data_IF_891328719869
#
_entry.id   IF_891328719869
#
_cell.length_a   1.000
_cell.length_b   1.000
_cell.length_c   1.000
_cell.angle_alpha   90.00
_cell.angle_beta   90.00
_cell.angle_gamma   90.00
#
_symmetry.space_group_name_H-M   'P 1'
#
loop_
_entity.id
_entity.type
_entity.pdbx_description
1 polymer ?
#
# COMPACT_ATOMS: atom_id res chain seq x y z
N UNK A 1 -29.56 -20.53 -24.93
CA UNK A 1 -28.64 -19.24 -24.88
C UNK A 1 -27.61 -19.90 -23.76
N UNK A 2 -26.58 -20.46 -24.80
CA UNK A 2 -25.32 -20.68 -24.18
C UNK A 2 -24.99 -19.80 -22.67
N UNK A 3 -23.64 -20.30 -21.71
CA UNK A 3 -23.26 -19.19 -20.55
C UNK A 3 -22.96 -17.80 -21.31
N UNK A 4 -22.13 -18.00 -22.39
CA UNK A 4 -21.64 -16.69 -23.07
C UNK A 4 -22.61 -15.79 -23.97
N UNK A 5 -23.44 -16.15 -24.27
CA UNK A 5 -24.34 -15.33 -25.25
C UNK A 5 -25.01 -14.69 -23.69
N UNK A 6 -25.61 -15.36 -22.48
CA UNK A 6 -25.95 -14.94 -21.33
C UNK A 6 -25.16 -13.59 -20.71
N UNK A 7 -24.07 -13.88 -20.74
CA UNK A 7 -22.45 -13.08 -19.81
C UNK A 7 -22.58 -12.16 -21.12
N UNK A 8 -22.84 -11.95 -22.31
CA UNK A 8 -22.78 -11.36 -23.57
C UNK A 8 -23.94 -10.17 -23.74
N UNK A 9 -24.94 -10.13 -22.78
CA UNK A 9 -26.44 -9.96 -22.87
C UNK A 9 -26.01 -9.13 -21.33
N UNK A 10 -25.67 -9.37 -20.43
CA UNK A 10 -25.54 -8.86 -19.31
C UNK A 10 -24.45 -7.35 -19.62
N UNK A 11 -23.82 -7.46 -20.15
CA UNK A 11 -22.47 -7.09 -20.72
C UNK A 11 -22.83 -5.90 -21.32
N UNK A 12 -23.58 -6.26 -22.49
CA UNK A 12 -24.33 -5.19 -23.45
C UNK A 12 -25.41 -4.07 -21.95
N UNK A 13 -25.93 -4.76 -21.54
CA UNK A 13 -26.89 -4.30 -20.74
C UNK A 13 -25.97 -3.05 -19.65
N UNK A 14 -25.44 -3.69 -19.07
CA UNK A 14 -24.39 -3.46 -17.92
C UNK A 14 -23.50 -2.10 -18.93
N UNK A 15 -23.44 -1.85 -20.16
CA UNK A 15 -22.64 -0.92 -21.12
C UNK A 15 -23.49 0.45 -21.10
N UNK A 16 -24.85 -0.05 -21.12
CA UNK A 16 -26.32 0.94 -21.76
C UNK A 16 -26.00 1.39 -20.30
N UNK A 17 -26.61 1.13 -19.13
CA UNK A 17 -26.42 1.56 -17.78
C UNK A 17 -25.85 2.44 -17.55
N UNK A 18 -24.29 2.09 -18.10
CA UNK A 18 -23.15 2.91 -17.72
C UNK A 18 -23.20 3.75 -18.33
N UNK A 19 -23.38 4.08 -19.77
CA UNK A 19 -23.90 5.19 -20.77
C UNK A 19 -25.05 6.19 -19.88
N UNK A 20 -25.72 5.36 -19.48
CA UNK A 20 -27.06 6.25 -19.00
C UNK A 20 -26.65 6.95 -17.44
N UNK A 21 -25.90 6.38 -16.60
CA UNK A 21 -25.48 6.72 -15.56
C UNK A 21 -24.40 8.18 -15.60
N UNK A 22 -23.35 7.73 -16.73
CA UNK A 22 -22.64 8.91 -17.19
C UNK A 22 -22.95 9.88 -17.75
N UNK A 23 -24.17 10.14 -18.60
CA UNK A 23 -25.17 11.14 -19.13
C UNK A 23 -25.64 12.22 -17.95
N UNK A 24 -26.59 10.89 -17.23
CA UNK A 24 -26.83 11.43 -15.66
C UNK A 24 -26.35 12.40 -14.84
N UNK A 25 -24.90 11.77 -14.65
CA UNK A 25 -23.71 12.63 -13.59
C UNK A 25 -23.54 13.99 -14.40
N UNK A 26 -23.07 13.90 -16.38
CA UNK A 26 -22.70 14.88 -16.88
C UNK A 26 -23.94 16.40 -17.12
N UNK A 27 -24.96 15.70 -16.80
CA UNK A 27 -26.84 16.41 -16.28
C UNK A 27 -26.50 16.91 -15.20
N UNK A 28 -26.12 16.60 -14.05
CA UNK A 28 -26.33 16.84 -12.82
C UNK A 28 -24.83 17.68 -12.98
N UNK A 29 -23.98 17.55 -12.86
CA UNK A 29 -22.59 18.64 -13.25
C UNK A 29 -23.08 19.70 -14.17
N UNK A 30 -23.52 19.79 -14.97
CA UNK A 30 -23.88 20.85 -15.82
C UNK A 30 -25.31 21.47 -15.03
N UNK A 31 -25.73 21.16 -14.46
CA UNK A 31 -26.99 21.41 -13.72
C UNK A 31 -26.54 22.67 -12.31
N UNK A 32 -25.83 21.94 -11.78
CA UNK A 32 -24.73 21.92 -10.43
C UNK A 32 -23.60 23.67 -11.29
N UNK A 33 -23.12 23.29 -12.25
CA UNK A 33 -22.39 24.51 -12.71
C UNK A 33 -23.09 25.00 -13.14
N UNK A 34 -24.20 25.39 -13.51
CA UNK A 34 -25.05 26.27 -14.43
C UNK A 34 -25.87 26.79 -13.28
N UNK A 35 -26.20 26.27 -11.76
CA UNK A 35 -26.91 27.11 -10.78
C UNK A 35 -25.83 27.81 -9.74
N UNK A 36 -24.56 27.19 -10.32
CA UNK A 36 -23.47 28.18 -9.54
C UNK A 36 -22.75 29.44 -10.28
N UNK A 37 -22.95 29.37 -11.12
CA UNK A 37 -22.68 30.88 -12.28
C UNK A 37 -23.69 31.67 -11.97
N UNK A 38 -24.64 31.36 -11.41
CA UNK A 38 -26.06 32.09 -11.17
C UNK A 38 -25.91 32.79 -9.58
N UNK A 39 -24.65 32.01 -9.34
CA UNK A 39 -24.32 32.55 -7.49
C UNK A 39 -23.43 33.64 -7.16
N UNK A 40 -23.11 35.08 -7.46
CA UNK A 40 -22.30 35.92 -8.09
C UNK A 40 -21.19 36.03 -7.16
N UNK A 41 -21.13 35.25 -6.19
CA UNK A 41 -19.94 35.08 -5.01
C UNK A 41 -18.76 34.01 -4.35
N UNK A 42 -18.99 33.07 -5.25
CA UNK A 42 -18.08 31.60 -4.62
C UNK A 42 -17.26 31.49 -6.16
N UNK A 43 -17.16 32.01 -6.84
CA UNK A 43 -16.60 31.30 -8.21
C UNK A 43 -15.05 30.63 -8.24
N UNK A 44 -14.23 31.05 -7.25
CA UNK A 44 -12.80 30.90 -7.23
C UNK A 44 -12.40 29.26 -6.26
N UNK A 45 -13.34 29.08 -5.10
CA UNK A 45 -13.68 28.24 -4.21
C UNK A 45 -14.09 26.88 -5.50
N UNK A 46 -15.13 27.35 -5.76
CA UNK A 46 -15.86 26.12 -6.86
C UNK A 46 -14.94 26.00 -7.76
N UNK A 47 -14.15 26.92 -8.93
CA UNK A 47 -13.40 25.80 -10.00
C UNK A 47 -12.01 25.48 -9.54
N UNK A 48 -11.63 26.29 -8.34
CA UNK A 48 -10.21 25.46 -7.60
C UNK A 48 -10.57 23.86 -7.01
N UNK A 49 -11.25 23.76 -6.47
CA UNK A 49 -12.12 22.39 -5.02
C UNK A 49 -13.01 21.51 -5.93
N UNK A 50 -14.17 22.39 -5.85
CA UNK A 50 -15.42 21.49 -6.06
C UNK A 50 -15.17 21.54 -7.57
N UNK A 51 -15.10 21.67 -8.20
CA UNK A 51 -14.92 21.16 -9.96
C UNK A 51 -14.25 20.18 -10.34
N UNK A 52 -13.26 19.81 -9.80
CA UNK A 52 -11.86 18.71 -9.44
C UNK A 52 -12.20 18.03 -8.91
N UNK A 53 -12.78 17.72 -7.94
CA UNK A 53 -13.43 17.07 -6.71
C UNK A 53 -14.19 16.32 -7.35
N UNK A 54 -15.25 17.13 -8.02
CA UNK A 54 -16.44 16.43 -8.57
C UNK A 54 -16.37 15.08 -9.27
N UNK A 55 -15.21 16.01 -10.23
CA UNK A 55 -14.33 15.42 -11.68
C UNK A 55 -13.83 13.98 -11.43
N UNK A 56 -12.97 14.02 -10.32
CA UNK A 56 -12.50 13.01 -9.52
C UNK A 56 -13.51 11.80 -9.12
N UNK A 57 -14.48 12.13 -8.61
CA UNK A 57 -15.44 10.93 -8.01
C UNK A 57 -16.30 11.26 -9.25
N UNK A 58 -16.46 11.44 -10.28
CA UNK A 58 -16.80 11.35 -11.69
C UNK A 58 -16.25 9.87 -12.18
N UNK A 59 -14.85 10.92 -12.52
CA UNK A 59 -13.81 9.31 -12.79
C UNK A 59 -13.77 8.37 -12.43
N UNK A 60 -13.99 8.02 -10.96
CA UNK A 60 -13.67 7.44 -9.70
C UNK A 60 -14.62 6.35 -10.31
N UNK A 61 -15.94 6.95 -10.08
CA UNK A 61 -16.96 6.19 -10.25
C UNK A 61 -17.13 5.05 -12.08
N UNK A 62 -16.95 6.00 -12.78
CA UNK A 62 -16.24 5.37 -14.17
C UNK A 62 -15.45 3.80 -14.18
N UNK A 63 -13.81 4.30 -12.94
CA UNK A 63 -13.28 3.74 -12.85
C UNK A 63 -13.91 2.27 -12.38
N UNK A 64 -14.56 2.79 -11.56
CA UNK A 64 -15.42 1.83 -10.26
C UNK A 64 -15.79 0.32 -10.83
N UNK A 65 -17.17 0.60 -11.73
CA UNK A 65 -17.67 -0.12 -12.73
C UNK A 65 -17.21 -0.81 -13.84
N UNK A 66 -16.21 -0.21 -14.26
CA UNK A 66 -15.02 -0.65 -15.33
C UNK A 66 -14.59 -1.70 -14.80
N UNK A 67 -13.70 -1.72 -13.28
CA UNK A 67 -13.23 -2.86 -12.71
C UNK A 67 -13.76 -3.87 -12.10
N UNK A 68 -15.27 -3.60 -11.75
CA UNK A 68 -16.23 -4.59 -11.00
C UNK A 68 -16.34 -5.77 -12.10
N UNK A 69 -16.71 -4.72 -13.74
CA UNK A 69 -16.49 -5.72 -14.86
C UNK A 69 -15.45 -7.04 -14.92
N UNK A 70 -14.04 -6.12 -14.53
CA UNK A 70 -12.86 -6.48 -15.30
C UNK A 70 -12.99 -7.33 -14.44
N UNK A 71 -12.82 -7.14 -12.87
CA UNK A 71 -13.38 -8.27 -11.90
C UNK A 71 -13.86 -9.89 -12.21
N UNK A 72 -14.90 -9.48 -12.78
CA UNK A 72 -15.95 -10.52 -13.20
C UNK A 72 -15.45 -11.15 -14.08
N UNK A 73 -14.86 -10.55 -15.30
CA UNK A 73 -14.69 -11.02 -16.93
C UNK A 73 -12.95 -11.63 -16.22
N UNK A 74 -12.79 -11.39 -15.56
CA UNK A 74 -11.10 -11.77 -15.14
C UNK A 74 -10.94 -13.21 -14.40
N UNK A 75 -11.87 -13.19 -13.67
CA UNK A 75 -12.27 -14.91 -13.05
C UNK A 75 -12.29 -16.08 -14.34
N UNK A 76 -12.18 -15.39 -15.96
CA UNK A 76 -12.24 -16.88 -16.92
C UNK A 76 -11.83 -16.22 -18.31
N UNK A 77 -10.20 -15.47 -17.91
CA UNK A 77 -8.99 -15.41 -18.80
C UNK A 77 -8.66 -14.04 -19.19
N UNK A 78 -7.10 -14.22 -19.46
CA UNK A 78 -6.65 -13.11 -20.13
C UNK A 78 -5.63 -11.86 -19.48
N UNK A 79 -6.24 -11.80 -18.40
CA UNK A 79 -5.13 -10.33 -17.40
C UNK A 79 -4.36 -11.12 -16.26
N UNK A 80 -2.75 -10.02 -16.17
CA UNK A 80 -2.25 -10.53 -15.72
C UNK A 80 -2.57 -10.34 -14.17
N UNK A 81 -2.60 -11.72 -13.02
CA UNK A 81 -2.56 -11.46 -12.12
C UNK A 81 -1.24 -11.94 -11.35
N UNK A 82 -0.60 -11.39 -10.71
CA UNK A 82 0.57 -12.10 -9.80
C UNK A 82 0.16 -12.97 -8.74
N UNK A 83 0.97 -13.85 -8.52
CA UNK A 83 0.10 -14.56 -7.24
C UNK A 83 1.12 -14.24 -5.72
N UNK A 84 0.17 -13.75 -5.31
CA UNK A 84 0.29 -13.54 -3.70
C UNK A 84 -0.25 -14.26 -2.74
N UNK A 85 0.65 -14.35 -1.92
CA UNK A 85 0.36 -15.15 -0.70
C UNK A 85 -0.10 -14.48 0.52
N UNK A 86 -1.33 -15.55 1.49
CA UNK A 86 -1.53 -14.86 2.35
C UNK A 86 -0.85 -14.32 3.05
N UNK A 87 -1.30 -13.07 4.07
CA UNK A 87 -0.58 -12.42 5.44
C UNK A 87 -0.13 -13.64 6.23
N UNK A 88 -0.89 -14.75 6.79
CA UNK A 88 -1.04 -16.12 7.13
C UNK A 88 0.52 -16.63 6.92
N UNK A 89 0.89 -16.93 5.46
CA UNK A 89 2.16 -17.56 4.69
C UNK A 89 3.04 -16.80 5.03
N UNK A 90 2.86 -15.12 4.83
CA UNK A 90 3.59 -14.45 5.03
C UNK A 90 4.93 -14.29 6.08
N UNK A 91 3.47 -14.00 7.16
CA UNK A 91 4.05 -14.37 8.83
C UNK A 91 4.77 -15.76 9.27
N UNK A 92 4.17 -16.53 8.50
CA UNK A 92 4.76 -17.89 8.74
C UNK A 92 6.31 -18.25 8.73
N UNK A 93 6.37 -17.57 7.52
CA UNK A 93 7.70 -17.77 6.25
C UNK A 93 8.71 -16.67 7.01
N UNK A 94 8.28 -15.64 8.03
CA UNK A 94 9.67 -14.70 8.44
C UNK A 94 9.63 -15.18 9.74
N UNK A 95 8.65 -16.13 10.18
CA UNK A 95 8.61 -16.85 12.09
C UNK A 95 9.69 -17.94 11.72
N UNK A 96 9.26 -18.73 11.16
CA UNK A 96 9.84 -20.34 10.65
C UNK A 96 10.77 -19.90 10.33
N UNK A 97 11.08 -19.46 9.30
CA UNK A 97 12.02 -19.83 8.44
C UNK A 97 12.90 -19.01 7.95
N UNK A 98 13.05 -17.69 8.99
CA UNK A 98 13.65 -16.23 9.18
C UNK A 98 14.20 -15.41 8.29
N UNK A 99 12.68 -15.59 7.47
CA UNK A 99 12.88 -15.14 6.07
C UNK A 99 12.53 -13.32 6.27
N UNK A 100 13.31 -12.36 5.48
CA UNK A 100 13.15 -10.97 5.60
C UNK A 100 11.94 -10.23 4.01
N UNK A 101 11.98 -9.49 4.42
CA UNK A 101 10.51 -8.68 3.51
C UNK A 101 10.56 -7.24 3.44
N UNK A 102 10.27 -7.32 1.51
CA UNK A 102 10.86 -6.09 1.33
C UNK A 102 9.25 -5.69 0.86
N UNK A 103 8.72 -4.47 0.59
CA UNK A 103 7.40 -4.29 0.40
C UNK A 103 7.47 -2.74 -0.95
N UNK A 104 6.60 -3.20 -1.71
CA UNK A 104 6.01 -2.66 -2.87
C UNK A 104 4.74 -1.69 -2.49
N UNK A 105 4.74 -0.50 -2.81
CA UNK A 105 3.10 -0.14 -2.74
C UNK A 105 3.47 1.13 -4.08
N UNK A 106 2.56 1.98 -4.49
CA UNK A 106 2.48 2.35 -5.17
C UNK A 106 3.55 3.81 -5.64
N UNK A 107 4.17 3.53 -4.35
CA UNK A 107 5.35 5.13 -3.82
C UNK A 107 6.58 4.54 -4.73
N UNK A 108 7.31 2.79 -4.52
CA UNK A 108 7.89 2.28 -4.64
C UNK A 108 7.95 2.47 -6.34
N UNK A 109 6.55 1.70 -6.98
CA UNK A 109 6.20 1.44 -8.37
C UNK A 109 6.61 2.99 -9.22
N UNK A 110 6.13 3.76 -8.35
CA UNK A 110 6.22 5.62 -8.80
C UNK A 110 7.61 6.29 -9.10
N UNK A 111 8.45 5.74 -8.47
CA UNK A 111 9.92 5.88 -8.20
C UNK A 111 10.41 5.19 -9.37
N UNK A 112 10.65 3.29 -9.54
CA UNK A 112 10.61 3.09 -10.67
C UNK A 112 10.66 3.18 -11.96
N UNK A 113 9.13 3.81 -11.96
CA UNK A 113 8.67 4.77 -13.45
C UNK A 113 9.41 6.19 -13.23
N UNK A 114 10.15 6.63 -12.94
CA UNK A 114 10.47 8.17 -12.58
C UNK A 114 9.66 8.95 -12.29
N UNK A 115 8.29 8.62 -11.82
CA UNK A 115 7.20 9.62 -11.61
C UNK A 115 7.56 10.45 -10.47
N UNK A 116 7.63 11.44 -10.72
CA UNK A 116 8.05 12.51 -9.11
C UNK A 116 6.74 12.81 -8.74
N UNK A 117 6.40 12.26 -7.50
CA UNK A 117 5.31 12.41 -6.87
C UNK A 117 5.75 13.13 -5.48
N UNK A 118 4.79 13.88 -4.85
CA UNK A 118 5.07 14.66 -3.44
C UNK A 118 4.69 13.73 -2.33
N UNK A 119 5.91 13.43 -1.91
CA UNK A 119 5.83 11.78 -1.07
C UNK A 119 7.18 12.27 -0.19
N UNK A 120 7.26 11.27 1.26
CA UNK A 120 8.39 11.05 1.93
C UNK A 120 9.71 11.27 0.97
N UNK A 121 9.67 10.54 -0.11
CA UNK A 121 11.15 10.45 -1.25
C UNK A 121 10.65 10.77 -2.51
N UNK A 122 11.94 11.78 -2.57
CA UNK A 122 11.85 12.19 -4.29
C UNK A 122 12.32 11.01 -4.91
N UNK A 123 11.80 11.33 -6.42
CA UNK A 123 12.37 10.44 -7.20
C UNK A 123 14.20 11.08 -7.76
N UNK A 124 14.86 9.56 -7.58
CA UNK A 124 16.17 9.73 -7.08
C UNK A 124 16.39 8.40 -8.01
N UNK A 125 17.51 8.30 -9.21
CA UNK A 125 17.50 7.32 -9.85
C UNK A 125 18.80 6.59 -9.48
N UNK A 126 19.78 6.34 -8.62
CA UNK A 126 20.25 5.52 -8.00
C UNK A 126 19.34 4.62 -7.37
N UNK A 127 18.18 5.13 -6.36
CA UNK A 127 16.90 4.53 -5.87
C UNK A 127 16.17 3.96 -6.65
N UNK A 128 15.97 4.39 -7.99
CA UNK A 128 15.08 3.54 -8.50
C UNK A 128 15.50 2.32 -9.22
N UNK A 129 17.18 2.34 -9.55
CA UNK A 129 17.72 1.42 -10.01
C UNK A 129 17.60 -0.04 -9.27
N UNK A 130 18.45 0.68 -7.38
CA UNK A 130 17.98 -0.40 -6.68
C UNK A 130 16.57 -0.94 -6.62
N UNK A 131 15.61 -0.42 -6.32
CA UNK A 131 13.89 -0.79 -6.12
C UNK A 131 14.11 -1.98 -7.67
N UNK A 132 14.53 -1.60 -8.52
CA UNK A 132 13.90 -2.29 -9.96
C UNK A 132 14.92 -3.54 -9.27
N UNK A 133 15.79 -3.59 -8.91
CA UNK A 133 16.93 -4.76 -8.50
C UNK A 133 16.55 -5.54 -7.41
N UNK A 134 16.01 -5.01 -6.70
CA UNK A 134 15.18 -5.59 -5.46
C UNK A 134 13.69 -6.40 -5.74
N UNK A 135 12.97 -5.93 -6.44
CA UNK A 135 11.70 -5.78 -7.29
C UNK A 135 12.27 -7.61 -8.17
N UNK A 136 12.90 -7.88 -8.59
CA UNK A 136 13.32 -8.59 -9.37
C UNK A 136 14.52 -9.53 -8.77
N UNK A 137 14.78 -9.85 -7.74
CA UNK A 137 15.52 -10.53 -6.84
C UNK A 137 15.30 -11.83 -6.10
N UNK A 138 15.67 -12.64 -6.49
CA UNK A 138 15.40 -14.26 -6.47
C UNK A 138 16.52 -14.77 -5.08
N UNK A 139 16.58 -13.71 -4.65
CA UNK A 139 17.02 -14.63 -2.94
C UNK A 139 15.99 -15.07 -2.21
N UNK A 140 16.59 -16.03 -1.99
CA UNK A 140 15.27 -16.90 -1.56
C UNK A 140 15.05 -16.60 0.43
N UNK A 141 16.18 -15.80 0.99
CA UNK A 141 15.85 -15.58 2.46
C UNK A 141 15.09 -13.83 2.42
N UNK A 142 15.23 -13.66 1.02
CA UNK A 142 13.87 -12.26 0.86
C UNK A 142 12.76 -12.39 0.32
N UNK A 143 11.50 -12.55 1.03
CA UNK A 143 10.26 -11.95 0.24
C UNK A 143 10.18 -10.87 -0.34
N UNK A 144 9.57 -10.66 -1.66
CA UNK A 144 9.08 -9.39 -2.01
C UNK A 144 7.69 -9.59 -2.14
N UNK A 145 7.02 -8.20 -1.51
CA UNK A 145 5.81 -7.82 -1.35
C UNK A 145 5.24 -6.92 -1.92
N UNK A 146 3.93 -6.98 -2.84
CA UNK A 146 3.40 -6.25 -3.79
C UNK A 146 1.84 -6.19 -2.90
N UNK A 147 1.34 -4.94 -3.02
CA UNK A 147 0.04 -4.87 -2.66
C UNK A 147 -0.89 -5.84 -3.57
N UNK A 148 -1.80 -6.21 -2.68
CA UNK A 148 -2.69 -7.37 -2.92
C UNK A 148 -4.10 -6.54 -3.56
N UNK A 149 -3.86 -5.95 -4.70
CA UNK A 149 -4.86 -5.19 -5.12
C UNK A 149 -5.20 -5.38 -6.42
N UNK A 150 -4.66 -6.41 -7.35
CA UNK A 150 -5.41 -6.73 -8.87
C UNK A 150 -6.57 -7.86 -8.73
N UNK A 151 -7.01 -8.29 -7.81
CA UNK A 151 -7.91 -9.17 -7.92
C UNK A 151 -9.29 -8.42 -7.40
N UNK A 152 -9.59 -9.85 -6.32
CA UNK A 152 -11.07 -9.12 -5.61
C UNK A 152 -10.89 -8.34 -4.44
N UNK A 153 -11.14 -6.91 -4.67
CA UNK A 153 -10.91 -6.43 -3.40
C UNK A 153 -12.27 -5.89 -2.58
N UNK A 154 -12.90 -7.46 -2.86
CA UNK A 154 -14.36 -7.79 -1.51
C UNK A 154 -13.96 -7.40 0.24
N UNK A 155 -12.66 -7.69 0.32
CA UNK A 155 -11.97 -7.46 1.82
C UNK A 155 -11.92 -6.23 2.23
N UNK A 156 -11.90 -5.10 1.15
CA UNK A 156 -11.36 -3.87 1.63
C UNK A 156 -12.91 -3.09 1.90
N UNK A 157 -12.40 -1.75 2.54
CA UNK A 157 -13.95 -0.59 2.43
C UNK A 157 -14.19 -0.03 0.91
N UNK A 158 -15.29 0.47 0.94
CA UNK A 158 -15.30 1.13 -0.06
C UNK A 158 -14.80 2.13 -0.21
N UNK A 159 -14.06 2.88 0.75
CA UNK A 159 -13.08 4.45 0.28
C UNK A 159 -12.28 3.37 0.06
N UNK A 160 -11.11 2.30 0.39
CA UNK A 160 -9.94 1.97 -0.24
C UNK A 160 -10.08 1.35 -1.61
N UNK A 161 -11.52 0.66 -2.24
CA UNK A 161 -11.53 -0.17 -3.03
C UNK A 161 -11.54 1.35 -4.22
N UNK A 162 -12.16 2.40 -3.66
CA UNK A 162 -12.46 3.58 -4.65
C UNK A 162 -10.68 4.26 -5.12
N UNK A 163 -10.09 4.09 -3.77
CA UNK A 163 -8.76 4.34 -4.20
C UNK A 163 -7.75 3.73 -4.58
N UNK A 164 -7.53 2.28 -4.45
CA UNK A 164 -7.39 1.52 -5.23
C UNK A 164 -7.47 1.32 -6.73
N UNK A 165 -8.81 1.43 -6.86
CA UNK A 165 -9.10 1.50 -8.39
C UNK A 165 -8.58 2.80 -9.29
N UNK A 166 -8.52 4.13 -8.36
CA UNK A 166 -8.29 5.31 -8.83
C UNK A 166 -6.80 4.78 -9.47
N UNK A 167 -5.85 4.34 -7.98
CA UNK A 167 -4.57 3.65 -8.73
C UNK A 167 -4.22 2.86 -9.97
N UNK A 168 -5.07 1.41 -9.79
CA UNK A 168 -4.75 0.47 -10.75
C UNK A 168 -5.42 0.90 -11.92
N UNK A 169 -5.04 1.43 -12.75
CA UNK A 169 -5.98 2.09 -14.13
C UNK A 169 -5.48 0.73 -14.80
N UNK A 170 -5.19 0.84 -16.23
CA UNK A 170 -5.28 -0.13 -17.01
C UNK A 170 -3.47 0.15 -17.55
N UNK A 171 -3.23 1.29 -17.26
CA UNK A 171 -1.83 2.11 -17.54
C UNK A 171 -0.68 1.65 -16.79
N UNK A 172 -1.17 1.60 -15.41
CA UNK A 172 -0.59 1.67 -14.63
C UNK A 172 -0.73 -0.62 -13.95
N UNK A 173 -1.60 -1.61 -14.67
CA UNK A 173 -1.44 -2.39 -14.33
C UNK A 173 -0.69 -3.13 -15.45
N UNK A 174 -0.44 -2.44 -16.82
CA UNK A 174 0.54 -2.70 -17.92
C UNK A 174 1.86 -2.83 -17.72
N UNK A 175 2.10 -1.53 -17.00
CA UNK A 175 3.22 -1.33 -16.49
C UNK A 175 4.22 -2.25 -15.39
N UNK A 176 3.22 -2.62 -14.22
CA UNK A 176 3.56 -3.65 -13.09
C UNK A 176 3.84 -4.80 -13.76
N UNK A 177 2.68 -5.39 -14.76
CA UNK A 177 3.33 -6.24 -15.84
C UNK A 177 4.44 -6.77 -16.43
N UNK A 178 4.77 -5.47 -17.06
CA UNK A 178 6.31 -5.81 -17.36
C UNK A 178 7.44 -5.61 -16.42
N UNK A 179 7.37 -5.13 -15.05
CA UNK A 179 7.99 -5.47 -14.29
C UNK A 179 7.82 -6.93 -13.60
N UNK A 180 6.86 -7.16 -13.23
CA UNK A 180 6.57 -8.63 -12.33
C UNK A 180 7.11 -9.76 -13.15
N UNK A 181 7.54 -10.56 -12.56
CA UNK A 181 7.94 -12.38 -13.08
C UNK A 181 6.57 -12.62 -12.90
N UNK A 182 5.90 -12.86 -14.10
CA UNK A 182 4.69 -13.75 -14.23
C UNK A 182 5.04 -15.18 -13.18
N UNK A 183 5.96 -15.84 -13.31
CA UNK A 183 6.16 -17.28 -12.63
C UNK A 183 6.59 -17.21 -11.09
N UNK A 184 6.93 -15.56 -10.47
CA UNK A 184 7.18 -15.43 -9.29
C UNK A 184 6.12 -15.54 -8.20
N UNK A 185 5.87 -15.73 -7.00
CA UNK A 185 5.31 -15.91 -5.81
C UNK A 185 5.99 -14.65 -4.99
N UNK A 186 4.97 -14.09 -5.03
CA UNK A 186 5.07 -12.59 -4.29
C UNK A 186 4.09 -12.56 -2.81
N UNK A 187 4.56 -11.48 -2.11
CA UNK A 187 3.89 -11.67 -0.80
C UNK A 187 2.51 -10.87 -0.51
N UNK A 188 1.86 -10.72 -0.10
CA UNK A 188 0.98 -9.45 0.18
C UNK A 188 1.66 -8.11 1.36
N UNK A 189 1.89 -7.27 0.92
CA UNK A 189 2.49 -5.49 1.06
C UNK A 189 1.90 -5.24 2.37
N UNK A 190 0.50 -5.29 1.86
CA UNK A 190 -0.91 -4.66 3.13
C UNK A 190 -0.66 -5.46 4.23
N UNK A 191 0.34 -6.61 4.39
CA UNK A 191 0.42 -6.87 5.98
C UNK A 191 0.63 -6.21 7.11
N UNK A 192 1.01 -4.77 6.73
CA UNK A 192 1.24 -3.75 7.83
C UNK A 192 0.56 -2.80 7.79
N UNK A 193 -0.85 -2.61 6.68
CA UNK A 193 -1.74 -2.31 6.33
C UNK A 193 -3.36 -3.08 7.30
N UNK A 194 -2.88 -3.78 8.30
CA UNK A 194 -4.05 -4.73 8.88
C UNK A 194 -5.39 -4.34 9.30
N UNK A 195 -5.29 -2.82 9.02
CA UNK A 195 -6.44 -2.63 9.96
C UNK A 195 -7.68 -1.47 9.18
N UNK A 196 -6.99 -0.27 8.87
CA UNK A 196 -7.74 1.12 8.47
C UNK A 196 -8.48 0.44 6.65
N UNK A 197 -7.70 -0.15 6.25
CA UNK A 197 -8.18 -0.67 4.64
C UNK A 197 -9.23 -2.38 4.59
N UNK A 198 -9.95 -2.79 5.71
CA UNK A 198 -9.98 -3.84 5.95
C UNK A 198 -11.79 -3.67 6.26
N UNK A 199 -12.65 -4.39 5.35
CA UNK A 199 -14.23 -4.05 5.87
C UNK A 199 -14.61 -4.91 7.61
N UNK A 200 -13.56 -5.55 7.71
CA UNK A 200 -14.04 -6.37 9.06
C UNK A 200 -13.66 -5.79 10.60
N UNK A 201 -13.55 -4.76 10.42
CA UNK A 201 -13.13 -3.69 11.51
C UNK A 201 -13.82 -4.31 13.04
N UNK A 202 -15.31 -4.69 12.66
CA UNK A 202 -15.96 -4.65 14.05
C UNK A 202 -16.13 -6.20 14.47
N UNK A 203 -15.11 -6.87 13.68
CA UNK A 203 -15.19 -8.35 14.27
C UNK A 203 -14.04 -8.91 15.03
N UNK A 204 -13.76 -10.11 15.38
CA UNK A 204 -12.40 -10.06 15.92
C UNK A 204 -11.12 -10.25 14.68
N UNK A 205 -11.38 -10.14 13.69
CA UNK A 205 -9.99 -10.29 12.53
C UNK A 205 -8.86 -9.54 12.93
N UNK A 206 -8.76 -8.43 13.35
CA UNK A 206 -8.50 -7.33 13.81
C UNK A 206 -7.53 -7.66 15.00
N UNK A 207 -8.22 -8.25 15.83
CA UNK A 207 -7.08 -8.96 16.99
C UNK A 207 -6.62 -9.64 16.30
N UNK A 208 -7.30 -11.02 15.75
CA UNK A 208 -5.99 -12.06 15.29
C UNK A 208 -5.23 -11.88 14.21
N UNK A 209 -5.16 -10.61 13.67
CA UNK A 209 -4.29 -10.06 12.72
C UNK A 209 -2.92 -9.80 13.24
N UNK A 210 -3.18 -8.65 14.27
CA UNK A 210 -2.27 -7.89 15.38
C UNK A 210 -1.73 -9.22 15.76
N UNK A 211 -2.55 -9.99 16.74
CA UNK A 211 -1.96 -10.96 17.77
C UNK A 211 -1.16 -12.20 16.87
N UNK A 212 -1.30 -11.88 15.29
CA UNK A 212 -0.29 -13.10 14.46
C UNK A 212 1.27 -12.19 13.95
N UNK A 213 0.46 -10.63 13.43
CA UNK A 213 2.00 -9.80 13.30
C UNK A 213 2.90 -9.46 14.63
N UNK A 214 2.65 -9.54 16.15
CA UNK A 214 3.22 -9.91 17.20
C UNK A 214 4.08 -10.59 17.71
N UNK A 215 3.78 -11.74 17.19
CA UNK A 215 4.84 -13.05 16.94
C UNK A 215 6.08 -12.79 16.20
N UNK A 216 6.35 -11.57 15.44
CA UNK A 216 6.93 -11.84 14.25
C UNK A 216 8.52 -11.00 15.47
N UNK A 217 8.04 -10.58 16.41
CA UNK A 217 9.10 -9.75 17.42
C UNK A 217 9.08 -10.41 18.48
N UNK A 218 8.17 -11.02 18.99
CA UNK A 218 7.73 -11.39 19.90
C UNK A 218 9.66 -12.39 20.68
N UNK A 219 9.59 -11.48 21.61
CA UNK A 219 11.20 -12.29 22.45
C UNK A 219 12.37 -12.29 21.62
N UNK A 220 12.37 -10.93 20.67
CA UNK A 220 13.08 -10.73 19.79
C UNK A 220 14.24 -9.53 20.11
N UNK A 221 15.39 -9.89 20.05
CA UNK A 221 15.69 -8.23 20.04
C UNK A 221 15.74 -7.28 18.86
N UNK A 222 14.95 -5.84 18.84
CA UNK A 222 14.30 -5.74 17.59
C UNK A 222 15.33 -4.27 17.59
N UNK A 223 15.80 -3.83 16.23
CA UNK A 223 16.60 -3.05 15.75
C UNK A 223 15.53 -1.90 15.08
N UNK A 224 14.83 -0.62 15.31
CA UNK A 224 13.90 -0.07 14.66
C UNK A 224 15.06 0.81 14.01
N UNK A 225 14.67 0.88 12.29
CA UNK A 225 15.40 1.66 11.81
C UNK A 225 14.20 2.96 10.91
N UNK A 226 14.50 4.01 11.66
CA UNK A 226 12.84 5.06 10.92
C UNK A 226 13.48 6.02 11.06
N UNK A 227 12.51 7.00 10.40
CA UNK A 227 12.51 8.55 9.98
C UNK A 227 12.19 9.10 11.48
N UNK A 228 12.78 10.35 11.43
CA UNK A 228 12.86 11.15 12.52
C UNK A 228 11.67 11.50 13.34
N UNK A 229 10.54 11.30 12.32
CA UNK A 229 9.04 11.90 13.05
C UNK A 229 8.49 10.67 13.34
N UNK A 230 8.81 9.24 12.76
CA UNK A 230 8.02 7.73 12.67
C UNK A 230 7.91 7.00 13.68
N UNK A 231 8.35 7.60 14.98
CA UNK A 231 8.52 7.21 16.30
C UNK A 231 7.54 5.96 16.20
N UNK A 232 8.28 4.69 16.27
CA UNK A 232 7.39 2.99 16.33
C UNK A 232 7.20 3.07 17.10
N UNK A 233 6.24 2.51 17.85
CA UNK A 233 5.79 1.96 19.57
C UNK A 233 6.27 2.86 20.57
N UNK A 234 6.44 4.74 20.09
CA UNK A 234 6.27 5.45 21.14
C UNK A 234 4.45 5.86 21.07
N UNK A 235 4.35 5.89 22.84
CA UNK A 235 3.32 6.22 23.52
C UNK A 235 2.23 4.73 23.30
N UNK A 236 2.61 3.52 23.13
CA UNK A 236 1.22 2.32 22.71
C UNK A 236 2.16 1.36 23.03
N UNK A 237 1.94 -0.10 22.89
CA UNK A 237 2.48 -1.17 23.28
C UNK A 237 2.61 -2.14 22.37
N UNK A 238 2.68 -1.62 21.10
CA UNK A 238 2.81 -2.29 19.72
C UNK A 238 3.99 -3.78 19.91
N UNK A 239 5.25 -3.10 20.83
CA UNK A 239 6.34 -3.75 20.78
C UNK A 239 6.70 -4.21 22.13
N UNK A 240 5.90 -4.20 23.07
CA UNK A 240 6.22 -4.57 24.53
C UNK A 240 6.79 -6.29 25.07
N UNK A 241 6.23 -6.76 23.46
CA UNK A 241 6.55 -8.83 24.14
C UNK A 241 7.98 -8.76 23.21
N UNK A 242 8.50 -7.78 22.36
CA UNK A 242 9.91 -7.35 22.42
C UNK A 242 10.62 -7.89 23.60
N UNK A 243 12.23 -8.63 23.37
CA UNK A 243 13.17 -8.90 24.03
C UNK A 243 14.14 -7.58 24.70
N UNK A 244 14.11 -6.59 23.17
CA UNK A 244 14.37 -5.49 23.33
C UNK A 244 14.49 -4.91 22.37
N UNK A 245 14.15 -3.26 22.07
CA UNK A 245 13.92 -2.35 21.35
C UNK A 245 15.33 -1.41 21.62
N UNK A 246 15.87 -0.98 20.68
CA UNK A 246 16.77 -0.19 19.92
C UNK A 246 16.01 0.25 18.81
N UNK A 247 17.19 1.84 18.23
CA UNK A 247 16.46 2.61 17.41
C UNK A 247 17.44 2.81 16.74
N UNK A 248 17.70 3.29 15.27
CA UNK A 248 18.64 3.98 14.53
C UNK A 248 17.88 5.24 13.82
N UNK A 249 18.23 6.04 13.90
CA UNK A 249 17.34 7.05 13.44
C UNK A 249 18.05 7.84 12.18
N UNK A 250 17.02 7.82 10.98
CA UNK A 250 16.98 8.01 9.81
C UNK A 250 16.70 9.92 9.51
N UNK A 251 17.03 10.26 8.24
CA UNK A 251 16.26 11.60 8.14
C UNK A 251 14.64 11.04 7.54
N UNK A 252 13.43 11.96 8.35
CA UNK A 252 12.04 12.29 7.88
C UNK A 252 12.01 12.26 6.77
N UNK A 253 12.38 12.59 5.69
CA UNK A 253 12.36 12.59 4.31
C UNK A 253 13.23 12.17 3.55
N UNK A 254 13.37 11.80 2.58
CA UNK A 254 14.54 11.45 1.15
C UNK A 254 15.79 10.54 1.90
N UNK A 255 15.40 9.67 2.89
CA UNK A 255 15.99 9.27 3.84
C UNK A 255 17.41 8.09 2.83
N UNK A 256 16.92 7.57 1.41
CA UNK A 256 18.28 7.47 0.59
C UNK A 256 19.25 8.31 0.99
N UNK A 257 19.10 10.10 0.78
CA UNK A 257 20.28 10.49 0.89
C UNK A 257 21.48 10.56 1.60
N UNK A 258 21.01 9.49 2.61
CA UNK A 258 21.94 8.70 3.83
C UNK A 258 21.88 7.31 3.86
N UNK A 259 21.92 7.18 2.72
CA UNK A 259 22.03 5.56 2.82
C UNK A 259 22.93 4.82 3.60
N UNK A 260 24.14 5.16 3.17
CA UNK A 260 25.13 4.38 3.21
C UNK A 260 25.76 4.54 4.42
N UNK A 261 25.03 5.69 4.97
CA UNK A 261 25.14 5.94 6.78
C UNK A 261 24.48 5.21 7.32
N UNK A 262 23.29 5.06 6.82
CA UNK A 262 21.96 4.52 7.66
C UNK A 262 22.76 2.76 7.31
N UNK A 263 23.28 2.34 6.41
CA UNK A 263 23.59 0.65 6.22
C UNK A 263 24.35 0.46 7.44
N UNK A 264 25.82 1.57 6.74
CA UNK A 264 27.29 1.61 7.85
C UNK A 264 26.66 1.27 9.60
N UNK A 265 25.79 1.91 10.00
CA UNK A 265 24.98 2.03 11.39
C UNK A 265 24.47 0.70 11.50
N UNK A 266 23.71 0.26 10.76
CA UNK A 266 22.79 -0.94 11.19
C UNK A 266 23.82 -2.65 10.92
N UNK A 267 25.15 -2.14 10.10
CA UNK A 267 26.00 -3.08 10.08
C UNK A 267 26.99 -3.19 11.80
N UNK A 268 27.25 -1.92 12.09
CA UNK A 268 28.20 -1.54 12.84
C UNK A 268 27.12 -2.05 14.41
N UNK A 269 26.00 -1.27 14.86
CA UNK A 269 25.23 -1.61 16.09
C UNK A 269 24.42 -2.74 15.56
N UNK A 270 23.69 -3.56 14.81
CA UNK A 270 23.69 -4.74 14.40
C UNK A 270 23.91 -6.27 14.98
N UNK A 271 23.80 -7.47 15.47
CA UNK A 271 24.07 -8.50 15.92
C UNK A 271 23.33 -9.51 15.03
N UNK A 272 23.88 -10.81 14.31
CA UNK A 272 23.22 -11.42 13.62
C UNK A 272 21.86 -11.81 13.89
N UNK A 273 21.70 -11.82 15.34
CA UNK A 273 20.57 -12.79 15.82
C UNK A 273 19.05 -11.32 16.38
N UNK A 274 19.56 -10.23 15.68
CA UNK A 274 18.84 -8.95 16.11
C UNK A 274 17.52 -9.02 15.19
N UNK A 275 16.23 -8.66 15.00
CA UNK A 275 15.45 -8.31 13.91
C UNK A 275 15.81 -6.91 13.70
N UNK A 276 16.16 -6.63 12.58
CA UNK A 276 15.11 -5.34 11.96
C UNK A 276 14.30 -5.11 11.38
N UNK A 277 13.74 -3.50 12.04
CA UNK A 277 11.92 -3.27 11.31
C UNK A 277 12.03 -2.05 10.80
N UNK A 278 12.26 -1.72 9.75
CA UNK A 278 12.09 -0.91 8.61
C UNK A 278 11.03 -0.17 8.44
N UNK A 279 11.33 1.47 8.88
CA UNK A 279 10.58 2.14 8.39
C UNK A 279 10.78 3.52 7.97
N UNK A 280 11.76 3.77 6.91
CA UNK A 280 12.25 5.07 5.88
C UNK A 280 11.68 4.96 4.55
N UNK A 281 10.68 5.06 4.71
CA UNK A 281 10.03 4.84 3.34
C UNK A 281 10.46 3.91 2.44
N UNK A 282 10.41 4.43 1.00
CA UNK A 282 11.13 3.60 -0.36
C UNK A 282 12.34 2.80 -0.06
N UNK A 283 13.29 3.79 0.83
CA UNK A 283 14.54 3.06 1.48
C UNK A 283 14.24 1.53 2.22
N UNK A 284 13.72 1.43 2.89
CA UNK A 284 13.34 0.40 3.62
C UNK A 284 13.39 -1.17 2.73
N UNK A 285 12.84 -1.24 1.25
CA UNK A 285 12.91 -2.10 0.74
C UNK A 285 14.31 -2.57 0.08
N UNK A 286 15.25 -1.71 0.28
CA UNK A 286 16.68 -1.56 -0.24
C UNK A 286 17.28 -1.78 0.44
N UNK A 287 17.42 -1.29 2.08
CA UNK A 287 17.91 -2.05 3.14
C UNK A 287 17.35 -2.66 3.49
N UNK A 288 16.48 -3.83 3.00
CA UNK A 288 15.74 -5.10 3.19
C UNK A 288 17.08 -6.15 2.54
N UNK A 289 16.82 -5.76 1.49
CA UNK A 289 18.05 -6.44 0.45
C UNK A 289 19.46 -6.38 1.43
N UNK A 290 20.06 -5.30 1.58
CA UNK A 290 21.31 -5.42 1.68
C UNK A 290 21.47 -6.19 2.81
N UNK A 291 20.85 -5.75 3.81
CA UNK A 291 20.23 -6.25 4.94
C UNK A 291 20.96 -8.22 5.06
N UNK A 292 20.09 -8.62 4.15
CA UNK A 292 19.38 -9.79 4.04
C UNK A 292 20.97 -10.45 3.49
N UNK A 293 22.02 -9.71 2.26
CA UNK A 293 22.98 -10.12 1.45
C UNK A 293 23.81 -10.25 2.95
N UNK A 294 24.15 -9.34 4.04
CA UNK A 294 24.60 -9.49 5.22
C UNK A 294 24.48 -10.35 6.20
N UNK A 295 23.65 -11.18 5.94
CA UNK A 295 23.07 -12.51 6.82
C UNK A 295 22.35 -11.87 8.38
N UNK A 296 21.59 -10.76 8.04
CA UNK A 296 20.15 -10.10 9.08
C UNK A 296 18.96 -10.68 8.35
N UNK A 297 18.10 -10.64 9.16
CA UNK A 297 16.82 -10.65 9.20
C UNK A 297 16.48 -9.15 9.31
N UNK A 298 15.60 -8.74 8.48
CA UNK A 298 14.84 -7.26 8.12
C UNK A 298 13.65 -7.39 7.82
N UNK A 299 12.46 -6.70 8.21
CA UNK A 299 11.29 -6.43 7.96
C UNK A 299 10.74 -4.82 7.40
N UNK A 300 10.57 -4.68 6.10
CA UNK A 300 9.66 -3.70 6.18
C UNK A 300 8.32 -3.55 6.52
N UNK A 301 8.08 -2.92 7.81
CA UNK A 301 6.96 -2.59 8.65
C UNK A 301 6.50 -1.15 8.23
N UNK A 302 6.84 -0.45 7.57
CA UNK A 302 6.10 1.03 6.88
C UNK A 302 5.43 1.43 7.84
N UNK A 303 3.86 1.67 7.74
CA UNK A 303 3.16 2.47 8.56
C UNK A 303 2.29 1.56 9.76
N UNK A 304 2.85 0.42 10.00
CA UNK A 304 2.51 -0.32 11.21
C UNK A 304 2.07 0.05 12.59
N UNK A 305 3.03 1.42 13.16
CA UNK A 305 2.61 2.07 13.87
C UNK A 305 1.22 2.77 13.93
N UNK A 306 0.60 3.58 13.02
CA UNK A 306 0.10 3.90 12.58
C UNK A 306 -1.53 3.37 12.13
N UNK A 307 -1.22 2.42 11.69
CA UNK A 307 -2.30 1.24 11.78
C UNK A 307 -2.66 0.50 12.65
N UNK A 308 -2.10 0.61 14.09
CA UNK A 308 -1.65 0.02 15.50
C UNK A 308 -2.61 1.25 16.01
N UNK A 309 -2.33 2.50 15.82
CA UNK A 309 -2.93 3.64 16.53
C UNK A 309 -4.78 3.66 16.31
N UNK A 310 -4.74 3.49 14.82
CA UNK A 310 -5.92 3.59 14.41
C UNK A 310 -6.98 2.25 15.22
N UNK A 311 -6.40 1.44 15.15
CA UNK A 311 -6.71 -0.42 15.77
C UNK A 311 -7.33 0.60 17.20
N UNK A 312 -6.10 1.29 18.34
CA UNK A 312 -6.76 1.35 19.51
C UNK A 312 -8.00 2.71 19.69
N UNK A 313 -7.72 3.25 19.01
CA UNK A 313 -8.75 4.30 18.99
C UNK A 313 -10.12 3.94 18.88
N UNK A 314 -10.59 2.85 18.19
CA UNK A 314 -11.74 1.67 17.00
C UNK A 314 -11.98 2.73 15.89
N UNK A 315 -11.25 3.68 15.46
CA UNK A 315 -11.30 4.24 14.32
C UNK A 315 -11.94 3.84 12.54
N UNK A 316 -12.72 4.28 12.31
CA UNK A 316 -13.72 3.71 11.10
C UNK A 316 -12.98 4.47 10.18
N UNK A 317 -12.77 5.88 9.54
CA UNK A 317 -12.29 6.47 8.91
C UNK A 317 -10.52 6.96 9.20
N UNK A 318 -9.79 7.33 8.35
CA UNK A 318 -8.48 7.66 8.65
C UNK A 318 -8.62 9.78 9.34
N UNK A 319 -8.27 9.50 10.23
CA UNK A 319 -8.45 10.59 11.19
C UNK A 319 -7.19 10.75 11.56
N UNK A 320 -6.76 12.19 11.76
CA UNK A 320 -5.70 12.69 12.70
C UNK A 320 -5.88 12.27 13.98
N UNK A 321 -5.01 11.06 14.68
CA UNK A 321 -4.68 10.80 16.05
C UNK A 321 -4.27 12.17 16.65
N UNK A 322 -4.90 12.61 17.69
CA UNK A 322 -4.34 13.43 18.50
C UNK A 322 -2.87 13.20 19.51
N UNK A 323 -1.82 14.26 19.03
CA UNK A 323 -0.37 13.71 19.30
C UNK A 323 0.07 12.85 18.56
N UNK A 324 -0.23 12.38 17.04
CA UNK A 324 1.12 12.33 16.03
C UNK A 324 1.46 13.33 15.10
N UNK A 325 2.09 13.37 14.92
CA UNK A 325 2.67 14.39 14.00
C UNK A 325 1.70 14.58 12.61
N UNK A 326 1.02 14.98 11.79
CA UNK A 326 0.75 14.59 10.48
C UNK A 326 1.60 13.86 10.00
N UNK A 327 1.01 12.72 9.41
CA UNK A 327 1.88 11.45 9.07
C UNK A 327 1.32 11.82 7.56
N UNK A 328 1.73 12.69 6.45
CA UNK A 328 1.30 12.87 5.17
C UNK A 328 0.56 11.77 4.44
N UNK A 329 -1.05 11.75 4.45
CA UNK A 329 -1.62 10.14 4.16
C UNK A 329 -1.24 10.40 2.63
#
# INVERSE_FOLDING_TARGET
>A
MNELEQIISIMEQFQKEQQQMKNDINNLYNTVKNSLIMQKNSTTDMNERVLPALKLMIDGLGNNLKYEIADYITHNNHLFFPKIESHKTTINNIINEGKSLARFGDGEFSIIYGTNRWSFQQYDEQLSERLLQVLQSDNDKLMIAIADNYGDLSKYTSESKSEIRAYMTDETRKKHETLLNKNKTYHDAYITRWYMMMNDKKTEAPANRLSNLKKIWNNKNVIAVEGEFTRLGVGNNLFDNAASFKRIIAPGTNSFRKYDDILDACLKYGSKNDLFLLAIGPSSGVLAYDLVQNDYQAIDVGHIDLEYMWYLAGAENRTSIPGSIPKFV
#
